data_IF_607465592096
#
_entry.id   IF_607465592096
#
_cell.length_a   1.000
_cell.length_b   1.000
_cell.length_c   1.000
_cell.angle_alpha   90.00
_cell.angle_beta   90.00
_cell.angle_gamma   90.00
#
_symmetry.space_group_name_H-M   'P 1'
#
loop_
_entity.id
_entity.type
_entity.pdbx_description
1 polymer ?
#
# COMPACT_ATOMS: atom_id res chain seq x y z
N UNK A 1 5.49 -15.36 17.11
CA UNK A 1 6.94 -15.69 17.87
C UNK A 1 6.61 -14.97 19.29
N UNK A 2 7.92 -16.18 19.86
CA UNK A 2 8.22 -15.45 21.33
C UNK A 2 8.77 -14.21 21.28
N UNK A 3 9.65 -13.99 20.41
CA UNK A 3 10.04 -12.39 20.27
C UNK A 3 9.42 -11.30 20.18
N UNK A 4 8.20 -11.29 19.31
CA UNK A 4 7.69 -10.07 18.86
C UNK A 4 6.96 -9.43 20.00
N UNK A 5 6.56 -9.48 21.39
CA UNK A 5 6.39 -8.63 22.43
C UNK A 5 7.89 -7.70 23.07
N UNK A 6 9.00 -8.43 23.05
CA UNK A 6 10.16 -8.06 23.41
C UNK A 6 10.41 -6.95 22.27
N UNK A 7 10.56 -7.24 21.11
CA UNK A 7 11.03 -6.17 19.96
C UNK A 7 10.09 -5.39 20.33
N UNK A 8 8.98 -5.12 20.10
CA UNK A 8 7.88 -3.77 20.51
C UNK A 8 8.34 -3.03 21.56
N UNK A 9 8.54 -3.99 22.92
CA UNK A 9 8.61 -3.28 24.04
C UNK A 9 10.50 -2.30 23.73
N UNK A 10 11.28 -3.10 23.02
CA UNK A 10 12.88 -2.42 22.68
C UNK A 10 12.13 -0.80 21.63
N UNK A 11 11.45 -1.46 20.69
CA UNK A 11 11.05 -0.26 20.13
C UNK A 11 10.59 0.96 20.34
N UNK A 12 9.29 0.79 21.51
CA UNK A 12 8.60 1.67 22.53
C UNK A 12 9.39 2.57 23.32
N UNK A 13 10.59 1.80 23.62
CA UNK A 13 11.63 2.43 24.53
C UNK A 13 12.83 3.27 23.71
N UNK A 14 13.53 2.38 22.56
CA UNK A 14 13.75 3.45 21.69
C UNK A 14 13.40 4.71 21.37
N UNK A 15 12.19 4.06 20.85
CA UNK A 15 11.23 5.93 20.15
C UNK A 15 11.30 7.05 21.31
N UNK A 16 11.27 6.84 22.88
CA UNK A 16 11.35 7.46 23.76
C UNK A 16 12.64 8.17 23.58
N UNK A 17 13.59 7.57 23.83
CA UNK A 17 14.81 7.96 23.50
C UNK A 17 15.22 9.19 22.67
N UNK A 18 14.76 8.90 21.75
CA UNK A 18 15.01 10.05 20.63
C UNK A 18 13.85 10.96 20.56
N UNK A 19 12.85 11.44 21.03
CA UNK A 19 12.56 12.42 21.57
C UNK A 19 13.19 13.09 22.87
N UNK A 20 13.88 12.49 23.54
CA UNK A 20 14.67 13.32 24.83
C UNK A 20 15.75 13.93 24.11
N UNK A 21 16.52 13.55 23.54
CA UNK A 21 18.17 13.17 23.53
C UNK A 21 18.44 13.00 21.71
N UNK A 22 17.72 12.62 20.80
CA UNK A 22 18.03 12.61 19.10
C UNK A 22 18.95 13.62 18.55
N UNK A 23 19.98 13.71 18.00
CA UNK A 23 20.41 14.79 17.40
C UNK A 23 21.51 14.08 15.80
N UNK A 24 20.77 12.64 15.84
CA UNK A 24 21.66 12.12 14.75
C UNK A 24 20.30 11.44 13.98
N UNK A 25 20.20 11.19 12.97
CA UNK A 25 19.16 10.97 11.86
C UNK A 25 19.16 9.48 12.23
N UNK A 26 18.27 8.92 12.25
CA UNK A 26 18.04 7.10 12.47
C UNK A 26 16.63 6.50 11.61
N UNK A 27 16.82 5.68 11.13
CA UNK A 27 15.90 5.31 10.34
C UNK A 27 15.32 3.54 10.46
N UNK A 28 13.64 3.67 11.13
CA UNK A 28 13.58 2.34 11.26
C UNK A 28 13.23 1.32 10.28
N UNK A 29 13.68 0.08 9.93
CA UNK A 29 13.25 -0.72 8.72
C UNK A 29 12.71 -1.46 9.01
N UNK A 30 11.18 -1.44 9.07
CA UNK A 30 10.13 -2.96 9.57
C UNK A 30 9.64 -3.62 8.32
N UNK A 31 10.41 -4.78 8.18
CA UNK A 31 10.20 -5.66 6.82
C UNK A 31 9.66 -6.79 7.49
N UNK A 32 8.26 -6.61 6.89
CA UNK A 32 7.03 -7.60 7.36
C UNK A 32 6.06 -7.04 8.86
N UNK A 33 6.12 -5.64 9.15
CA UNK A 33 5.52 -5.04 10.18
C UNK A 33 4.66 -5.76 11.11
N UNK A 34 4.25 -6.15 10.22
CA UNK A 34 2.70 -7.25 10.94
C UNK A 34 3.10 -8.42 11.98
N UNK A 35 4.43 -8.33 11.80
CA UNK A 35 5.05 -9.75 12.76
C UNK A 35 5.43 -9.28 14.31
N UNK A 36 5.13 -8.05 14.69
CA UNK A 36 5.66 -7.32 15.56
C UNK A 36 4.40 -6.10 16.35
N UNK A 37 3.55 -6.25 17.10
CA UNK A 37 3.00 -5.43 17.66
C UNK A 37 3.43 -4.13 18.34
N UNK A 38 3.44 -3.47 17.89
CA UNK A 38 3.88 -1.85 18.25
C UNK A 38 3.08 -1.02 18.68
N UNK A 39 3.16 -0.49 20.11
CA UNK A 39 1.82 0.40 20.77
C UNK A 39 1.69 1.81 20.49
N UNK A 40 0.64 2.32 19.80
CA UNK A 40 0.50 3.75 19.47
C UNK A 40 1.25 4.00 17.82
N UNK A 41 1.72 2.78 17.16
CA UNK A 41 2.31 2.87 15.72
C UNK A 41 2.10 4.12 14.74
N UNK A 42 0.78 3.88 15.16
CA UNK A 42 -0.28 5.15 14.18
C UNK A 42 0.34 6.62 14.63
N UNK A 43 0.61 6.95 15.49
CA UNK A 43 0.82 7.98 16.04
C UNK A 43 2.63 8.54 15.49
N UNK A 44 3.56 7.45 16.03
CA UNK A 44 5.21 7.43 15.85
C UNK A 44 5.34 8.24 14.71
N UNK A 45 5.37 7.69 13.39
CA UNK A 45 5.84 8.58 12.49
C UNK A 45 5.64 10.01 11.86
N UNK A 46 4.35 10.33 12.50
CA UNK A 46 4.29 11.61 12.29
C UNK A 46 5.04 12.92 13.75
N UNK A 47 5.11 12.41 14.94
CA UNK A 47 5.97 12.74 16.21
C UNK A 47 7.27 12.53 16.03
N UNK A 48 7.59 11.38 15.75
CA UNK A 48 9.23 11.53 15.52
C UNK A 48 10.23 11.81 14.32
N UNK A 49 9.22 11.98 13.54
CA UNK A 49 9.69 12.87 12.25
C UNK A 49 10.25 14.95 12.50
N UNK A 50 9.95 15.18 13.78
CA UNK A 50 10.52 16.18 14.46
C UNK A 50 11.92 15.87 15.04
N UNK A 51 12.32 14.49 15.13
CA UNK A 51 13.50 14.23 16.35
C UNK A 51 14.12 13.50 14.72
N UNK A 52 14.24 13.44 13.28
CA UNK A 52 15.32 13.74 12.87
C UNK A 52 14.87 11.40 12.47
N UNK A 53 13.80 10.91 12.99
CA UNK A 53 13.82 9.78 12.96
C UNK A 53 12.46 9.30 11.18
N UNK A 54 12.92 8.45 10.67
CA UNK A 54 12.48 7.79 9.44
C UNK A 54 12.12 6.92 9.61
N UNK A 55 10.51 6.39 8.89
CA UNK A 55 10.48 4.88 8.52
C UNK A 55 10.47 4.56 7.90
N UNK A 56 10.37 3.00 7.30
CA UNK A 56 10.59 2.22 6.18
C UNK A 56 9.78 0.61 6.14
N UNK A 57 8.31 1.09 5.70
CA UNK A 57 7.62 0.02 6.21
C UNK A 57 7.39 -0.90 4.84
N UNK A 58 7.36 -2.44 5.16
CA UNK A 58 7.06 -3.13 4.27
C UNK A 58 6.03 -4.44 5.04
N UNK A 59 4.99 -4.81 4.19
CA UNK A 59 3.45 -5.82 4.42
C UNK A 59 3.50 -6.42 3.02
N UNK A 60 3.01 -7.58 3.16
CA UNK A 60 2.60 -8.19 1.98
C UNK A 60 1.12 -7.95 2.13
N UNK A 61 0.36 -7.58 3.19
CA UNK A 61 -1.21 -7.25 2.11
C UNK A 61 -1.41 -6.15 3.41
N UNK A 62 -2.23 -5.24 3.18
CA UNK A 62 -2.95 -4.14 4.09
C UNK A 62 -4.09 -4.75 4.70
N UNK A 63 -4.62 -5.96 4.31
CA UNK A 63 -5.61 -6.61 5.40
C UNK A 63 -4.94 -7.30 6.94
N UNK A 64 -3.19 -7.56 6.88
CA UNK A 64 -2.86 -8.37 7.72
C UNK A 64 -2.68 -6.55 8.20
N UNK A 65 -2.21 -5.74 7.92
CA UNK A 65 -2.15 -4.41 8.90
C UNK A 65 -3.49 -3.91 9.87
N UNK A 66 -4.32 -4.23 9.04
CA UNK A 66 -5.92 -4.04 9.28
C UNK A 66 -6.24 -4.99 10.63
N UNK A 67 -5.69 -6.35 10.07
CA UNK A 67 -6.26 -7.38 11.44
C UNK A 67 -4.88 -6.76 12.76
N UNK A 68 -3.80 -6.66 12.19
CA UNK A 68 -3.22 -5.92 13.35
C UNK A 68 -3.45 -4.78 14.18
N UNK A 69 -4.00 -3.41 13.86
CA UNK A 69 -3.92 -2.67 14.38
C UNK A 69 -5.11 -1.70 14.08
N UNK A 70 -6.38 -2.54 13.49
CA UNK A 70 -7.42 -2.01 13.14
C UNK A 70 -7.57 -1.07 12.41
N UNK A 71 -8.88 -0.44 11.50
CA UNK A 71 -9.21 0.24 10.16
C UNK A 71 -8.71 1.50 10.34
N UNK A 72 -9.02 2.26 11.46
CA UNK A 72 -8.79 3.37 11.94
C UNK A 72 -7.03 3.60 12.16
N UNK A 73 -6.37 3.04 12.67
CA UNK A 73 -5.14 2.79 12.62
C UNK A 73 -4.31 2.60 11.53
N UNK A 74 -4.81 1.71 10.52
CA UNK A 74 -4.42 1.67 9.19
C UNK A 74 -4.45 2.91 8.60
N UNK A 75 -5.34 3.08 8.45
CA UNK A 75 -5.74 4.54 7.76
C UNK A 75 -4.70 5.79 8.09
N UNK A 76 -4.73 5.61 9.43
CA UNK A 76 -3.45 6.89 10.08
C UNK A 76 -2.45 6.04 9.74
N UNK A 77 -1.27 5.41 9.73
CA UNK A 77 -0.25 4.47 9.33
C UNK A 77 -0.01 4.92 7.90
N UNK A 78 -0.76 5.08 7.21
CA UNK A 78 -0.94 4.59 5.79
C UNK A 78 -0.62 6.42 5.38
N UNK A 79 -1.63 7.17 6.30
CA UNK A 79 -1.81 8.69 6.10
C UNK A 79 -0.17 9.06 6.28
N UNK A 80 0.76 9.11 7.37
CA UNK A 80 1.71 9.61 7.58
C UNK A 80 2.89 9.07 6.43
N UNK A 81 2.90 8.17 5.30
CA UNK A 81 4.13 7.78 4.46
C UNK A 81 3.35 8.66 3.23
N UNK A 82 4.51 9.61 2.80
CA UNK A 82 4.06 10.30 1.51
C UNK A 82 4.73 9.21 0.21
N UNK A 83 5.10 8.29 0.37
CA UNK A 83 5.92 7.44 -0.28
C UNK A 83 5.54 6.37 -0.64
N UNK A 84 4.84 6.00 -1.54
CA UNK A 84 3.90 4.69 -1.28
C UNK A 84 4.81 3.79 -2.51
N UNK A 85 5.01 2.15 -2.24
CA UNK A 85 5.55 1.70 -3.35
C UNK A 85 4.35 0.03 -3.06
N UNK A 86 3.85 0.15 -4.17
CA UNK A 86 2.97 -0.91 -4.35
C UNK A 86 3.70 -2.09 -5.64
N UNK A 87 3.84 -3.28 -5.02
CA UNK A 87 3.84 -4.47 -5.54
C UNK A 87 3.09 -5.58 -6.02
N UNK A 88 3.37 -6.64 -6.89
CA UNK A 88 2.21 -7.73 -7.56
C UNK A 88 1.60 -8.19 -6.07
N UNK A 89 0.12 -8.11 -5.87
CA UNK A 89 -0.42 -9.08 -4.99
C UNK A 89 -1.17 -9.99 -5.52
N UNK A 90 -1.76 -10.97 -4.56
CA UNK A 90 -3.12 -11.68 -4.90
C UNK A 90 -4.02 -11.46 -3.89
N UNK A 91 -3.49 -9.97 -2.66
CA UNK A 91 -4.75 -9.98 -1.66
C UNK A 91 -6.00 -8.89 -2.36
N UNK A 92 -6.92 -9.12 -2.08
CA UNK A 92 -8.37 -8.73 -3.38
C UNK A 92 -8.82 -7.52 -2.41
N UNK A 93 -8.03 -6.98 -1.46
CA UNK A 93 -8.62 -5.99 -1.01
C UNK A 93 -7.43 -4.83 -1.15
N UNK A 94 -6.31 -4.93 -1.66
CA UNK A 94 -5.39 -4.30 -2.18
C UNK A 94 -5.51 -4.16 -3.82
N UNK A 95 -5.83 -4.71 -4.52
CA UNK A 95 -6.54 -5.36 -5.96
C UNK A 95 -7.96 -4.50 -6.03
N UNK A 96 -8.75 -3.93 -4.94
CA UNK A 96 -9.76 -2.87 -5.15
C UNK A 96 -9.00 -1.77 -4.61
N UNK A 97 -8.00 -1.44 -3.87
CA UNK A 97 -7.94 -0.28 -3.37
C UNK A 97 -6.89 0.77 -4.60
N UNK A 98 -5.86 0.01 -5.21
CA UNK A 98 -5.20 0.25 -6.08
C UNK A 98 -5.79 0.93 -7.46
N UNK A 99 -6.60 0.60 -7.89
CA UNK A 99 -7.38 1.88 -8.74
C UNK A 99 -8.25 2.91 -8.19
N UNK A 100 -8.26 2.89 -6.77
CA UNK A 100 -8.68 4.11 -5.96
C UNK A 100 -7.43 5.50 -6.13
N UNK A 101 -6.09 4.48 -6.17
CA UNK A 101 -4.94 5.23 -6.15
C UNK A 101 -4.55 6.08 -7.93
N UNK A 102 -4.19 4.72 -8.29
CA UNK A 102 -3.58 5.01 -9.69
C UNK A 102 -4.53 5.74 -10.70
N UNK A 103 -6.20 5.11 -10.55
CA UNK A 103 -6.87 5.45 -11.41
C UNK A 103 -7.38 4.36 -12.65
N UNK A 104 -8.14 5.10 -13.25
CA UNK A 104 -8.55 3.75 -14.63
C UNK A 104 -7.75 4.96 -16.22
N UNK A 105 -7.40 3.48 -16.53
CA UNK A 105 -6.72 3.70 -17.96
C UNK A 105 -8.39 3.27 -19.05
N UNK A 106 -7.87 4.62 -20.28
CA UNK A 106 -9.22 3.94 -20.99
C UNK A 106 -8.44 3.60 -22.41
N UNK A 107 -8.79 2.27 -22.81
CA UNK A 107 -8.79 1.52 -23.73
C UNK A 107 -9.18 1.27 -24.65
N UNK A 108 -9.18 1.70 -26.11
CA UNK A 108 -9.76 1.16 -26.71
C UNK A 108 -9.40 0.01 -27.61
N UNK A 109 -10.45 -0.92 -27.37
CA UNK A 109 -10.54 -2.03 -28.09
C UNK A 109 -11.50 -1.88 -29.52
N UNK A 110 -10.56 -2.06 -30.89
CA UNK A 110 -10.34 -2.17 -32.14
C UNK A 110 -11.41 -3.66 -32.27
N UNK A 111 -12.68 -3.84 -32.94
CA UNK A 111 -12.91 -5.12 -33.09
C UNK A 111 -13.75 -5.14 -34.48
N UNK A 112 -13.15 -6.23 -35.01
CA UNK A 112 -13.00 -6.19 -37.00
C UNK A 112 -13.77 -7.39 -37.14
N UNK A 113 -15.12 -7.29 -37.52
CA UNK A 113 -15.55 -8.44 -37.86
C UNK A 113 -15.81 -8.66 -39.58
N UNK A 114 -16.13 -9.50 -39.93
CA UNK A 114 -15.82 -9.76 -41.59
C UNK A 114 -16.70 -10.82 -41.82
N UNK A 115 -18.25 -10.26 -42.85
CA UNK A 115 -19.23 -11.36 -42.95
C UNK A 115 -19.24 -11.33 -44.08
N UNK A 116 -19.41 -13.08 -44.63
CA UNK A 116 -19.77 -13.31 -46.14
C UNK A 116 -20.99 -13.41 -46.25
N UNK A 117 -21.81 -13.07 -46.84
CA UNK A 117 -22.91 -13.02 -47.32
C UNK A 117 -23.04 -13.21 -49.04
N UNK A 118 -23.47 -14.01 -49.36
CA UNK A 118 -23.93 -13.65 -50.91
C UNK A 118 -23.20 -13.20 -51.84
N UNK A 119 -21.82 -13.27 -51.78
CA UNK A 119 -21.11 -13.23 -52.89
C UNK A 119 -20.58 -11.33 -52.53
N UNK A 120 -20.49 -10.90 -51.33
CA UNK A 120 -20.62 -9.59 -50.97
C UNK A 120 -19.87 -9.70 -49.17
N UNK A 121 -18.60 -8.80 -49.72
CA UNK A 121 -18.13 -8.77 -48.25
C UNK A 121 -18.34 -8.30 -47.33
N UNK A 122 -18.93 -7.76 -46.31
CA UNK A 122 -19.02 -6.87 -45.54
C UNK A 122 -17.89 -7.18 -44.44
N UNK A 123 -17.25 -5.70 -44.10
CA UNK A 123 -16.36 -5.49 -43.39
C UNK A 123 -16.74 -4.07 -42.22
N UNK A 124 -17.00 -4.52 -40.93
CA UNK A 124 -17.41 -3.35 -39.85
C UNK A 124 -16.43 -3.32 -38.87
N UNK A 125 -16.16 -2.08 -38.82
CA UNK A 125 -14.90 -1.88 -37.70
C UNK A 125 -15.58 -1.41 -36.54
N UNK A 126 -15.37 -1.87 -35.40
CA UNK A 126 -16.52 -1.35 -34.31
C UNK A 126 -15.52 -1.05 -33.30
N UNK A 127 -14.82 0.19 -32.99
CA UNK A 127 -14.09 0.61 -31.96
C UNK A 127 -15.04 1.52 -30.90
N UNK A 128 -14.84 0.52 -29.41
CA UNK A 128 -15.10 0.38 -28.00
C UNK A 128 -14.45 1.15 -27.15
N UNK A 129 -14.00 2.29 -26.44
CA UNK A 129 -13.54 2.42 -25.20
C UNK A 129 -13.90 1.79 -24.41
N UNK A 130 -13.38 0.92 -23.60
CA UNK A 130 -13.30 0.49 -22.38
C UNK A 130 -12.59 1.22 -20.91
N UNK A 131 -12.85 0.95 -20.07
CA UNK A 131 -11.92 1.66 -19.27
C UNK A 131 -11.74 0.65 -18.14
N UNK A 132 -10.29 0.30 -18.23
CA UNK A 132 -9.85 -0.52 -17.31
C UNK A 132 -8.86 -0.16 -16.29
N UNK A 133 -8.86 -1.35 -14.82
CA UNK A 133 -8.14 -1.14 -13.44
C UNK A 133 -6.76 -0.92 -14.32
N UNK A 134 -5.58 0.08 -13.65
CA UNK A 134 -4.18 0.07 -14.01
C UNK A 134 -3.89 -0.85 -12.52
#
# INVERSE_FOLDING_TARGET
SVYAPVIGMLMSISSRQFTMRNKVPFVYFLDEMTTVNIRNFETMPSVLREYKVGFVLQTQSGSKVENQYGRLDRSSVEANFGNQFFGRTKDVESLKYYPMIFGKEEKERRSRSTGKSGGSTNRSVTVSSQKEDI
#
